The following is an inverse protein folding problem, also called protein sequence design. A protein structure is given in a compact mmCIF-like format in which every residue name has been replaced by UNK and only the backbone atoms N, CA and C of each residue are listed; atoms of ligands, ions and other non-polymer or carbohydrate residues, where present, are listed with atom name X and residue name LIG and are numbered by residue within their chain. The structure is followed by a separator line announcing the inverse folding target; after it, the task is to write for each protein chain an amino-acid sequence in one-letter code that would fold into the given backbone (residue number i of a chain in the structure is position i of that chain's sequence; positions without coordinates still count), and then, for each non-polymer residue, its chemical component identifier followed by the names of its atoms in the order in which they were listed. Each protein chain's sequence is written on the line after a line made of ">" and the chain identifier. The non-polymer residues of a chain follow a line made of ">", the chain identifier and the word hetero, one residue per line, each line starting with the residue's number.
data_IF_009330258373
#
_entry.id   IF_009330258373
#
_cell.length_a   1.000
_cell.length_b   1.000
_cell.length_c   1.000
_cell.angle_alpha   90.00
_cell.angle_beta   90.00
_cell.angle_gamma   90.00
#
_symmetry.space_group_name_H-M   'P 1'
#
loop_
_entity.id
_entity.type
_entity.pdbx_description
1 polymer ?
#
# COMPACT_ATOMS: atom_id res chain seq x y z
N UNK A 1 -25.17 3.72 -12.61
CA UNK A 1 -24.75 5.25 -12.17
C UNK A 1 -25.23 6.14 -13.30
N UNK A 2 -25.93 7.20 -13.24
CA UNK A 2 -26.07 8.28 -13.90
C UNK A 2 -24.88 9.28 -13.88
N UNK A 3 -23.85 9.25 -14.63
CA UNK A 3 -23.24 10.62 -14.41
C UNK A 3 -23.71 11.48 -15.60
N UNK A 4 -24.78 12.27 -14.87
CA UNK A 4 -25.41 13.95 -15.72
C UNK A 4 -24.72 14.80 -16.74
N UNK A 5 -23.25 14.85 -16.15
CA UNK A 5 -22.30 15.59 -17.09
C UNK A 5 -21.16 15.65 -16.84
N UNK A 6 -20.84 14.84 -17.60
CA UNK A 6 -19.21 15.44 -18.15
C UNK A 6 -19.22 16.19 -19.23
N UNK A 7 -17.91 17.26 -18.90
CA UNK A 7 -17.64 18.26 -18.90
C UNK A 7 -16.93 18.20 -20.68
N UNK A 8 -16.60 17.34 -21.48
CA UNK A 8 -16.39 16.73 -22.79
C UNK A 8 -16.48 15.31 -23.08
N UNK A 9 -18.11 14.78 -23.28
CA UNK A 9 -18.44 13.54 -23.61
C UNK A 9 -17.63 12.63 -24.51
N UNK A 10 -17.59 13.27 -25.71
CA UNK A 10 -16.89 12.44 -26.71
C UNK A 10 -15.34 12.46 -26.37
N UNK A 11 -14.75 13.47 -25.98
CA UNK A 11 -13.19 13.46 -25.88
C UNK A 11 -12.33 13.18 -24.45
N UNK A 12 -13.40 12.75 -23.72
CA UNK A 12 -13.20 12.55 -22.44
C UNK A 12 -12.44 10.53 -21.95
N UNK A 13 -11.68 10.07 -21.65
CA UNK A 13 -11.28 8.94 -21.28
C UNK A 13 -12.19 8.52 -19.93
N UNK A 14 -12.22 7.16 -19.57
CA UNK A 14 -12.50 6.47 -18.27
C UNK A 14 -11.92 5.60 -17.87
N UNK A 15 -11.64 5.46 -16.29
CA UNK A 15 -10.39 4.57 -16.15
C UNK A 15 -11.56 3.92 -15.14
N UNK A 16 -11.76 2.38 -14.96
CA UNK A 16 -11.88 1.77 -13.66
C UNK A 16 -11.39 1.40 -12.75
N UNK A 17 -11.02 1.49 -11.64
CA UNK A 17 -10.29 0.78 -10.24
C UNK A 17 -11.07 0.23 -9.63
N UNK A 18 -11.49 -0.81 -9.79
CA UNK A 18 -12.14 -1.73 -8.48
C UNK A 18 -11.27 -2.00 -7.20
N UNK A 19 -11.45 -2.03 -6.16
CA UNK A 19 -11.42 -2.25 -5.21
C UNK A 19 -12.35 -3.55 -4.48
N UNK A 20 -12.13 -4.24 -3.83
CA UNK A 20 -12.84 -5.23 -3.41
C UNK A 20 -12.31 -5.81 -1.44
N UNK A 21 -13.69 -5.71 -0.98
CA UNK A 21 -13.29 -6.26 0.86
C UNK A 21 -12.33 -7.29 0.55
N UNK A 22 -12.55 -8.36 0.04
CA UNK A 22 -11.97 -9.54 -0.10
C UNK A 22 -10.61 -9.47 -0.37
N UNK A 23 -9.85 -8.83 -1.67
CA UNK A 23 -8.46 -8.66 -2.05
C UNK A 23 -7.64 -7.80 -0.85
N UNK A 24 -8.63 -6.51 -0.15
CA UNK A 24 -7.99 -5.92 0.90
C UNK A 24 -7.80 -6.75 2.25
N UNK A 25 -8.52 -7.34 2.89
CA UNK A 25 -8.09 -8.85 3.84
C UNK A 25 -7.53 -9.26 3.61
N UNK A 26 -7.10 -9.54 2.43
CA UNK A 26 -5.91 -11.03 2.20
C UNK A 26 -4.55 -10.11 2.31
N UNK A 27 -4.65 -8.56 1.47
CA UNK A 27 -3.18 -8.19 1.80
C UNK A 27 -2.71 -7.50 2.99
N UNK A 28 -3.72 -7.26 3.74
CA UNK A 28 -3.96 -6.72 5.43
C UNK A 28 -3.48 -7.93 6.24
N UNK A 29 -3.96 -9.15 6.02
CA UNK A 29 -3.49 -10.27 6.80
C UNK A 29 -1.92 -10.65 6.50
N UNK A 30 -1.70 -10.57 5.44
CA UNK A 30 -0.13 -10.86 5.24
C UNK A 30 0.93 -9.91 5.96
N UNK A 31 0.09 -8.53 5.53
CA UNK A 31 1.33 -7.76 5.75
C UNK A 31 1.23 -8.15 7.86
N UNK A 32 0.32 -7.79 8.16
CA UNK A 32 -0.15 -8.11 9.96
C UNK A 32 0.69 -9.53 10.09
N UNK A 33 0.15 -10.51 9.44
CA UNK A 33 1.44 -12.04 9.78
C UNK A 33 2.70 -11.51 9.72
N UNK A 34 3.58 -10.55 8.80
CA UNK A 34 4.91 -10.65 8.19
C UNK A 34 5.49 -9.50 9.43
N UNK A 35 4.42 -8.31 9.73
CA UNK A 35 5.12 -7.76 10.80
C UNK A 35 5.03 -8.53 11.99
N UNK A 36 4.56 -9.03 12.48
CA UNK A 36 4.00 -10.03 13.80
C UNK A 36 5.29 -10.32 13.77
N UNK A 37 5.88 -12.09 12.91
CA UNK A 37 6.63 -12.34 12.48
C UNK A 37 7.94 -12.19 12.86
N UNK A 38 8.43 -10.95 12.24
CA UNK A 38 9.71 -9.93 12.26
C UNK A 38 9.53 -9.06 12.94
N UNK A 39 8.71 -9.40 14.33
CA UNK A 39 8.71 -7.92 15.35
C UNK A 39 8.83 -6.73 15.15
N UNK A 40 8.13 -6.33 13.78
CA UNK A 40 8.14 -4.92 13.53
C UNK A 40 6.89 -4.03 14.06
N UNK A 41 7.26 -2.79 14.32
CA UNK A 41 6.91 -1.57 15.78
C UNK A 41 5.37 -1.82 14.72
N UNK A 42 4.99 -1.27 14.05
CA UNK A 42 4.24 -0.59 13.09
C UNK A 42 3.63 -1.25 11.09
N UNK A 43 2.25 -1.15 11.10
CA UNK A 43 1.87 -1.42 9.77
C UNK A 43 1.38 0.33 9.64
N UNK A 44 1.63 0.67 8.29
CA UNK A 44 1.17 1.74 7.75
C UNK A 44 0.15 1.25 6.86
N UNK A 45 -0.84 2.10 6.33
CA UNK A 45 -2.07 1.59 5.67
C UNK A 45 -1.61 3.18 4.54
N UNK A 46 -1.11 2.80 3.42
CA UNK A 46 -1.08 4.26 2.05
C UNK A 46 -2.32 4.26 1.26
N UNK A 47 -2.68 5.32 1.58
CA UNK A 47 -3.98 5.32 0.45
C UNK A 47 -4.40 7.19 0.46
N UNK A 48 -5.29 7.19 -0.88
CA UNK A 48 -5.84 8.48 -1.06
C UNK A 48 -7.15 8.75 -0.96
N UNK A 49 -7.63 8.14 0.02
CA UNK A 49 -9.03 7.50 0.50
C UNK A 49 -9.51 9.08 0.98
N UNK A 50 -8.95 10.14 0.55
CA UNK A 50 -9.69 11.63 1.23
C UNK A 50 -9.94 11.67 -0.47
N UNK A 51 -9.67 11.67 -1.24
CA UNK A 51 -10.07 11.94 -3.07
C UNK A 51 -11.05 10.69 -3.40
N UNK A 52 -10.69 9.37 -2.85
CA UNK A 52 -11.28 8.22 -3.64
C UNK A 52 -11.56 7.76 -2.63
N UNK A 53 -12.82 8.12 -2.29
CA UNK A 53 -13.64 7.56 -0.70
C UNK A 53 -14.33 6.54 -1.08
N UNK A 54 -14.61 6.07 -2.38
CA UNK A 54 -15.43 4.49 -2.41
C UNK A 54 -14.28 3.56 -2.46
N UNK A 55 -13.48 3.66 -2.88
CA UNK A 55 -12.39 3.00 -3.15
C UNK A 55 -11.24 2.71 -2.18
N UNK A 56 -10.40 3.67 -2.03
CA UNK A 56 -8.90 3.65 -1.35
C UNK A 56 -9.66 4.18 0.30
N UNK A 57 -10.61 4.90 0.51
CA UNK A 57 -11.43 5.22 1.07
C UNK A 57 -11.95 3.54 2.29
N UNK A 58 -12.80 2.59 1.21
CA UNK A 58 -13.25 1.72 1.97
C UNK A 58 -12.11 0.28 2.33
N UNK A 59 -11.31 0.62 1.35
CA UNK A 59 -9.85 0.24 2.08
C UNK A 59 -9.12 0.11 2.91
N UNK A 60 -9.14 1.41 3.45
CA UNK A 60 -8.83 1.54 4.76
C UNK A 60 -9.91 1.19 5.86
N UNK A 61 -11.21 1.27 5.51
CA UNK A 61 -12.52 1.18 6.37
C UNK A 61 -12.38 -0.56 6.79
N UNK A 62 -12.20 -1.53 5.86
CA UNK A 62 -12.01 -2.89 5.22
C UNK A 62 -10.57 -3.20 6.90
N UNK A 63 -9.68 -2.30 6.23
CA UNK A 63 -8.08 -2.68 7.40
C UNK A 63 -8.30 -2.62 8.78
N UNK A 64 -8.81 -1.69 9.00
CA UNK A 64 -9.01 -1.16 10.29
C UNK A 64 -9.91 -2.33 11.12
N UNK A 65 -11.71 -2.63 10.14
CA UNK A 65 -12.14 -3.36 10.57
C UNK A 65 -12.12 -4.96 11.17
N UNK A 66 -10.34 -5.48 10.32
CA UNK A 66 -9.79 -6.48 10.18
C UNK A 66 -9.10 -6.93 11.35
N UNK A 67 -7.99 -5.76 11.68
CA UNK A 67 -7.67 -5.42 12.68
C UNK A 67 -8.07 -5.70 13.94
N UNK A 68 -9.31 -4.79 14.38
CA UNK A 68 -10.05 -5.39 14.98
C UNK A 68 -10.12 -6.72 15.46
N UNK A 69 -10.62 -7.01 14.39
CA UNK A 69 -11.29 -8.59 14.45
C UNK A 69 -10.72 -9.59 14.76
N UNK A 70 -9.64 -9.34 14.32
CA UNK A 70 -8.22 -10.45 13.60
C UNK A 70 -7.42 -10.69 14.77
N UNK A 71 -6.59 -9.11 14.87
CA UNK A 71 -5.39 -9.25 15.33
C UNK A 71 -4.76 -8.12 16.60
N UNK A 72 -6.40 -7.72 17.93
CA UNK A 72 -6.51 -7.25 18.52
C UNK A 72 -5.27 -7.37 19.30
N UNK A 73 -4.97 -8.87 19.58
CA UNK A 73 -4.33 -9.15 20.56
C UNK A 73 -3.06 -8.78 20.98
N UNK A 74 -2.46 -8.49 19.19
CA UNK A 74 -1.15 -8.05 18.76
C UNK A 74 -0.91 -6.71 18.39
N UNK A 75 -1.91 -6.19 18.04
CA UNK A 75 -2.27 -4.71 17.26
C UNK A 75 -3.34 -3.80 18.08
N UNK A 76 -3.07 -2.65 17.78
CA UNK A 76 -3.84 -1.53 18.23
C UNK A 76 -4.09 -0.56 16.76
N UNK A 77 -4.68 -0.13 16.47
CA UNK A 77 -5.44 0.85 15.49
C UNK A 77 -4.92 2.34 16.00
N UNK A 78 -4.55 3.20 14.89
CA UNK A 78 -4.18 4.90 16.17
C UNK A 78 -5.46 5.33 16.16
N UNK A 79 -6.53 5.20 15.45
CA UNK A 79 -7.57 5.91 16.17
C UNK A 79 -8.12 5.60 17.35
N UNK A 80 -7.69 3.95 17.71
CA UNK A 80 -8.01 3.73 19.22
C UNK A 80 -7.62 3.87 19.90
N UNK A 81 -5.96 4.39 19.94
CA UNK A 81 -5.40 4.62 21.01
C UNK A 81 -4.29 6.14 20.98
N UNK A 82 -5.15 7.29 20.68
CA UNK A 82 -4.64 8.74 19.73
C UNK A 82 -3.10 8.56 19.79
N UNK A 83 -2.97 7.31 18.59
CA UNK A 83 -1.48 7.44 17.88
C UNK A 83 -0.42 6.48 18.74
N UNK A 84 -0.89 6.45 20.22
CA UNK A 84 0.06 5.42 21.06
C UNK A 84 -0.11 4.47 21.49
N UNK A 85 0.29 3.28 20.49
CA UNK A 85 0.29 2.38 20.90
C UNK A 85 0.60 1.28 22.78
N UNK A 86 0.00 1.04 23.61
CA UNK A 86 0.11 0.31 24.56
C UNK A 86 1.57 -0.37 24.73
N UNK A 87 2.26 -0.78 25.59
CA UNK A 87 3.43 -1.55 25.36
C UNK A 87 3.22 -2.68 25.21
N UNK A 88 3.55 -3.57 24.24
CA UNK A 88 3.60 -4.74 23.46
C UNK A 88 2.98 -5.15 22.44
N UNK A 89 1.98 -4.14 22.02
CA UNK A 89 1.02 -4.08 20.50
C UNK A 89 2.07 -3.16 19.42
N UNK A 90 1.60 -3.74 18.56
CA UNK A 90 1.92 -2.96 17.13
C UNK A 90 1.33 -1.64 16.90
N UNK A 91 1.57 -1.12 16.33
CA UNK A 91 1.03 0.22 15.89
C UNK A 91 0.20 0.26 14.76
N UNK A 92 -1.16 0.11 14.12
CA UNK A 92 -1.65 0.03 12.93
C UNK A 92 -1.89 1.40 12.66
N UNK A 93 -1.27 2.52 11.80
CA UNK A 93 -2.16 3.83 11.58
C UNK A 93 -1.83 3.38 9.58
N UNK A 94 -2.80 5.01 9.38
CA UNK A 94 -2.33 5.63 7.82
C UNK A 94 -1.91 6.42 8.14
N UNK A 95 -1.53 6.72 6.26
CA UNK A 95 -1.09 7.51 5.80
C UNK A 95 -1.43 8.11 4.15
N UNK A 96 -2.14 9.41 4.32
CA UNK A 96 -2.40 9.80 2.76
C UNK A 96 -0.86 10.02 2.25
N UNK A 97 -1.38 9.23 0.80
CA UNK A 97 -0.02 9.00 0.00
C UNK A 97 0.78 9.68 -0.47
N UNK A 98 0.26 10.84 -0.94
CA UNK A 98 1.21 12.21 -0.68
C UNK A 98 2.25 12.67 -0.04
N UNK A 99 1.41 12.71 1.60
CA UNK A 99 1.59 13.08 2.55
C UNK A 99 2.86 12.19 2.90
N UNK A 100 2.86 10.49 2.61
CA UNK A 100 3.57 9.08 2.28
C UNK A 100 5.05 9.58 1.92
N UNK A 101 4.50 10.13 0.77
CA UNK A 101 5.99 10.31 -0.32
C UNK A 101 6.96 11.32 0.10
N UNK A 102 6.54 12.72 1.10
CA UNK A 102 7.42 13.08 1.54
C UNK A 102 7.97 12.77 3.22
N UNK A 103 7.18 12.03 3.64
CA UNK A 103 7.49 11.44 5.03
C UNK A 103 8.34 10.39 5.17
N UNK A 104 8.46 9.59 3.61
CA UNK A 104 9.77 8.89 3.55
C UNK A 104 11.28 9.22 3.06
N UNK A 105 10.96 10.41 3.21
CA UNK A 105 12.38 11.26 2.74
C UNK A 105 12.76 12.08 3.80
N UNK A 106 11.70 12.50 5.01
CA UNK A 106 12.22 13.20 6.02
C UNK A 106 12.04 12.42 7.35
N UNK A 107 10.82 11.08 7.41
CA UNK A 107 11.61 10.82 8.61
C UNK A 107 10.68 9.23 8.39
N UNK A 108 12.18 8.48 7.46
CA UNK A 108 12.25 7.18 6.99
C UNK A 108 11.83 6.14 8.61
N UNK A 109 12.43 6.08 9.74
CA UNK A 109 12.23 5.55 10.89
C UNK A 109 11.25 5.52 11.17
N UNK A 110 9.93 6.28 10.58
CA UNK A 110 8.56 6.14 11.13
C UNK A 110 8.11 4.86 10.42
N UNK A 111 8.46 4.39 9.69
CA UNK A 111 7.96 2.94 8.72
C UNK A 111 8.21 1.91 8.91
N UNK A 112 7.83 1.17 9.18
CA UNK A 112 8.03 -0.06 9.09
C UNK A 112 7.80 -1.42 7.96
N UNK A 113 6.52 -1.53 7.93
CA UNK A 113 5.83 -1.79 7.04
C UNK A 113 4.86 -1.69 6.59
N UNK A 114 4.70 -1.60 4.74
CA UNK A 114 3.64 -0.71 4.46
C UNK A 114 2.84 -1.24 3.79
N UNK A 115 1.77 -1.18 3.74
CA UNK A 115 0.32 -2.28 2.88
C UNK A 115 -0.47 -0.84 2.36
N UNK A 116 -0.31 -1.10 1.17
CA UNK A 116 -1.52 -0.28 0.23
C UNK A 116 -1.41 -0.97 -1.01
N UNK A 117 -2.34 -0.05 -1.70
CA UNK A 117 -3.07 -1.02 -2.67
C UNK A 117 -1.82 -0.46 -4.06
N UNK A 118 -2.13 -1.63 -5.47
CA UNK A 118 -1.60 -1.73 -6.57
C UNK A 118 -0.72 -0.57 -6.90
N UNK A 119 -1.57 0.44 -6.95
CA UNK A 119 -1.06 1.81 -7.99
C UNK A 119 -0.06 2.77 -7.03
N UNK A 120 -0.80 2.94 -5.99
CA UNK A 120 0.25 3.77 -5.28
C UNK A 120 1.22 2.79 -4.52
N UNK A 121 1.10 1.11 -4.30
CA UNK A 121 2.35 0.17 -4.10
C UNK A 121 3.48 0.59 -5.27
N UNK A 122 3.31 0.37 -6.23
CA UNK A 122 4.06 0.76 -7.84
C UNK A 122 4.85 2.12 -7.37
N UNK A 123 4.20 3.11 -7.30
CA UNK A 123 4.95 4.77 -7.07
C UNK A 123 5.57 4.36 -5.90
N UNK A 124 5.19 3.91 -4.49
CA UNK A 124 5.87 4.14 -3.43
C UNK A 124 6.98 2.69 -3.48
N UNK A 125 6.63 2.16 -4.18
CA UNK A 125 8.32 0.78 -4.17
C UNK A 125 9.32 1.54 -5.20
N UNK A 126 9.01 2.31 -5.68
CA UNK A 126 9.59 2.91 -7.08
C UNK A 126 10.51 3.92 -6.14
N UNK A 127 10.33 4.71 -5.78
CA UNK A 127 10.19 5.97 -4.85
C UNK A 127 11.22 5.61 -3.67
N UNK A 128 10.96 4.52 -2.79
CA UNK A 128 12.05 3.94 -1.61
C UNK A 128 13.15 3.55 -1.93
N UNK A 129 12.88 2.68 -3.58
CA UNK A 129 14.30 2.20 -3.94
C UNK A 129 14.86 3.14 -4.69
N UNK A 130 14.44 4.28 -4.94
CA UNK A 130 15.39 5.30 -5.22
C UNK A 130 16.27 5.90 -4.05
N UNK A 131 15.77 6.15 -2.53
CA UNK A 131 16.52 6.35 -2.03
C UNK A 131 17.61 5.28 -1.30
N UNK A 132 17.56 3.64 -1.84
CA UNK A 132 18.24 3.07 -1.22
C UNK A 132 19.31 2.50 -2.02
N UNK A 133 19.22 3.19 -3.26
CA UNK A 133 20.53 2.92 -4.74
C UNK A 133 19.93 2.31 -5.74
N UNK A 134 18.21 2.35 -6.27
CA UNK A 134 17.59 2.26 -7.27
C UNK A 134 16.93 1.11 -7.69
N UNK A 135 16.20 1.28 -8.35
CA UNK A 135 15.93 0.12 -9.32
C UNK A 135 16.32 -1.57 -8.96
N UNK A 136 17.38 -1.53 -9.14
CA UNK A 136 18.39 -2.43 -9.63
C UNK A 136 18.44 -3.30 -8.82
N UNK A 137 18.13 -2.93 -7.36
CA UNK A 137 19.03 -3.91 -6.54
C UNK A 137 17.68 -4.10 -5.34
N UNK A 138 16.18 -3.59 -5.78
CA UNK A 138 15.14 -3.41 -5.43
C UNK A 138 14.60 -5.37 -5.20
N UNK A 139 14.46 -5.84 -4.32
CA UNK A 139 13.56 -7.38 -3.77
C UNK A 139 12.15 -7.10 -4.45
N UNK A 140 12.02 -7.56 -5.51
CA UNK A 140 10.32 -8.00 -6.08
C UNK A 140 9.51 -9.36 -5.87
N UNK A 141 8.70 -9.47 -5.14
CA UNK A 141 8.00 -11.00 -5.21
C UNK A 141 6.48 -10.65 -5.66
N UNK A 142 5.67 -11.61 -6.07
CA UNK A 142 4.26 -11.81 -5.90
C UNK A 142 4.14 -13.19 -5.73
N UNK A 143 3.70 -12.94 -4.03
CA UNK A 143 3.51 -14.07 -3.27
C UNK A 143 2.01 -14.56 -3.22
N UNK A 144 1.62 -15.91 -3.65
CA UNK A 144 0.55 -16.19 -3.39
C UNK A 144 0.05 -16.97 -2.13
N UNK A 145 -0.15 -16.09 -0.50
CA UNK A 145 -0.34 -16.59 0.50
C UNK A 145 -1.20 -17.87 1.15
N UNK A 146 -1.96 -18.23 -0.21
CA UNK A 146 -3.11 -19.05 -0.20
C UNK A 146 -2.60 -20.43 -0.66
N UNK A 147 -1.37 -20.93 -1.48
CA UNK A 147 -0.42 -21.99 -1.61
C UNK A 147 0.92 -21.60 -1.61
N UNK A 148 1.06 -20.83 -0.67
CA UNK A 148 2.78 -20.43 -0.69
C UNK A 148 3.62 -21.02 -2.14
N UNK A 149 2.98 -20.17 -2.88
CA UNK A 149 4.07 -19.78 -4.45
C UNK A 149 4.44 -18.79 -4.51
N UNK A 150 5.58 -18.57 -4.34
CA UNK A 150 6.38 -16.90 -4.86
C UNK A 150 7.10 -17.37 -5.95
N UNK A 151 6.60 -16.21 -6.66
CA UNK A 151 7.66 -15.78 -7.93
C UNK A 151 8.48 -14.54 -7.32
N UNK A 152 9.80 -14.77 -7.57
CA UNK A 152 10.81 -13.45 -7.51
C UNK A 152 10.98 -12.79 -9.09
N UNK A 153 10.37 -11.70 -8.64
CA UNK A 153 10.85 -10.55 -10.13
C UNK A 153 12.59 -10.07 -9.79
N UNK A 154 13.14 -10.65 -10.91
CA UNK A 154 14.35 -10.37 -10.89
C UNK A 154 13.83 -8.58 -12.14
N UNK A 155 14.59 -7.58 -11.64
CA UNK A 155 14.15 -6.44 -12.50
C UNK A 155 15.52 -6.22 -13.29
N UNK A 156 15.16 -6.80 -14.10
CA UNK A 156 15.82 -6.54 -15.55
C UNK A 156 15.76 -5.25 -16.07
N UNK A 157 16.15 -4.29 -16.04
CA UNK A 157 15.83 -3.17 -16.58
C UNK A 157 16.07 -3.26 -18.17
N UNK A 158 15.45 -4.22 -19.29
CA UNK A 158 15.73 -3.54 -20.58
C UNK A 158 15.31 -2.40 -21.14
N UNK A 159 16.20 -1.68 -20.81
CA UNK A 159 16.64 -0.16 -20.98
C UNK A 159 16.24 -0.64 -23.31
N UNK A 160 14.90 -0.11 -23.44
CA UNK A 160 14.76 -0.07 -25.13
C UNK A 160 15.08 0.50 -25.76
N UNK A 161 16.19 0.46 -26.27
CA UNK A 161 17.26 1.38 -27.12
C UNK A 161 16.74 1.85 -28.52
N UNK A 162 15.46 3.10 -28.24
CA UNK A 162 14.79 3.11 -28.88
C UNK A 162 16.27 4.06 -30.60
N UNK A 163 16.64 2.86 -31.15
CA UNK A 163 17.01 3.76 -32.22
C UNK A 163 16.73 4.28 -33.05
N UNK A 164 16.75 6.02 -32.49
CA UNK A 164 16.64 6.76 -33.68
C UNK A 164 16.96 6.20 -35.22
N UNK A 165 16.56 5.68 -36.24
CA UNK A 165 17.54 5.89 -37.49
C UNK A 165 16.48 7.27 -38.44
N UNK A 166 17.43 7.80 -38.39
CA UNK A 166 17.48 8.72 -39.16
C UNK A 166 16.03 9.54 -40.47
#
# INVERSE_FOLDING_TARGET
>A
MGVKKIRFPETSAIGIKPVSREGTERLVRAAMNYAITHKRRNVTLVHKGNIMKFTEGAFRDWEYALVRKEFSEHAVCAPDCNEKAPAGKMLVKECICDAFLQDILICPEEYDVIATLNLNGDYVSDALTACVGGIGIAPGANINYGHWRCYFRGHTWNSAKTSRTG
#
